data_IF_526936348698
#
_entry.id   IF_526936348698
#
_cell.length_a   1.000
_cell.length_b   1.000
_cell.length_c   1.000
_cell.angle_alpha   90.00
_cell.angle_beta   90.00
_cell.angle_gamma   90.00
#
_symmetry.space_group_name_H-M   'P 1'
#
loop_
_entity.id
_entity.type
_entity.pdbx_description
1 polymer ?
#
# COMPACT_ATOMS: atom_id res chain seq x y z
N UNK A 1 -7.58 4.29 0.59
CA UNK A 1 -8.18 4.06 -0.92
C UNK A 1 -7.03 4.03 -1.63
N UNK A 2 -5.81 3.27 -2.36
CA UNK A 2 -4.78 3.38 -3.63
C UNK A 2 -5.64 3.51 -4.55
N UNK A 3 -5.69 4.26 -5.20
CA UNK A 3 -5.96 5.05 -6.62
C UNK A 3 -4.50 4.92 -7.45
N UNK A 4 -4.76 4.05 -8.91
CA UNK A 4 -3.41 4.11 -9.50
C UNK A 4 -3.96 4.24 -10.93
N UNK A 5 -3.79 5.49 -11.55
CA UNK A 5 -3.82 5.77 -13.12
C UNK A 5 -2.55 5.30 -13.62
N UNK A 6 -3.08 4.80 -14.77
CA UNK A 6 -2.40 4.20 -16.08
C UNK A 6 -2.25 5.64 -16.97
N UNK A 7 -1.37 6.29 -17.00
CA UNK A 7 -1.29 7.20 -18.29
C UNK A 7 -0.64 6.44 -19.28
N UNK A 8 0.92 5.63 -19.09
CA UNK A 8 1.78 4.82 -19.92
C UNK A 8 1.47 3.20 -19.84
N UNK A 9 0.62 2.81 -20.51
CA UNK A 9 0.27 0.88 -20.23
C UNK A 9 2.07 0.21 -20.66
N UNK A 10 3.05 0.87 -21.99
CA UNK A 10 4.02 0.15 -22.17
C UNK A 10 4.73 -0.17 -20.96
N UNK A 11 4.84 0.94 -20.13
CA UNK A 11 5.82 0.48 -18.80
C UNK A 11 5.28 -0.75 -18.04
N UNK A 12 4.40 -0.68 -18.07
CA UNK A 12 3.81 -2.27 -16.24
C UNK A 12 3.19 -3.12 -17.49
N UNK A 13 3.01 -3.08 -18.81
CA UNK A 13 2.84 -4.39 -19.84
C UNK A 13 4.28 -4.95 -20.56
N UNK A 14 5.31 -4.07 -20.19
CA UNK A 14 6.88 -5.00 -20.78
C UNK A 14 7.17 -6.18 -19.78
N UNK A 15 7.01 -7.34 -20.84
CA UNK A 15 7.12 -8.56 -20.12
C UNK A 15 8.54 -8.63 -20.47
N UNK A 16 9.62 -8.53 -20.82
CA UNK A 16 10.72 -7.97 -20.69
C UNK A 16 11.66 -7.58 -19.06
N UNK A 17 10.41 -6.88 -18.53
CA UNK A 17 11.18 -6.01 -17.61
C UNK A 17 10.67 -6.96 -15.94
N UNK A 18 10.84 -7.42 -14.61
CA UNK A 18 10.76 -7.89 -13.76
C UNK A 18 9.34 -6.91 -12.76
N UNK A 19 9.04 -5.81 -12.91
CA UNK A 19 7.70 -5.08 -12.75
C UNK A 19 6.76 -5.24 -14.26
N UNK A 20 7.16 -4.90 -15.07
CA UNK A 20 6.26 -5.38 -16.23
C UNK A 20 5.66 -7.37 -16.06
N UNK A 21 6.03 -7.69 -16.00
CA UNK A 21 5.37 -9.31 -15.67
C UNK A 21 4.78 -9.73 -14.71
N UNK A 22 4.70 -8.97 -13.46
CA UNK A 22 3.93 -8.92 -12.26
C UNK A 22 2.69 -7.56 -12.20
N UNK A 23 2.71 -6.58 -12.90
CA UNK A 23 2.19 -5.37 -13.13
C UNK A 23 1.12 -5.58 -13.95
N UNK A 24 1.56 -6.17 -15.17
CA UNK A 24 0.52 -6.82 -16.02
C UNK A 24 -0.52 -7.64 -15.63
N UNK A 25 -0.33 -8.83 -15.26
CA UNK A 25 -1.42 -9.75 -14.33
C UNK A 25 -1.69 -9.17 -13.61
N UNK A 26 -0.91 -8.18 -12.55
CA UNK A 26 -2.14 -7.57 -11.69
C UNK A 26 -3.14 -6.54 -11.78
N UNK A 27 -2.58 -5.52 -13.10
CA UNK A 27 -3.60 -5.05 -13.05
C UNK A 27 -4.08 -5.12 -14.39
N UNK A 28 -4.38 -6.41 -14.89
CA UNK A 28 -5.19 -6.48 -16.06
C UNK A 28 -5.70 -8.05 -16.17
N UNK A 29 -4.84 -8.61 -15.09
CA UNK A 29 -5.14 -9.96 -15.26
C UNK A 29 -6.67 -10.30 -14.56
N UNK A 30 -7.36 -11.39 -14.52
CA UNK A 30 -8.83 -11.46 -14.36
C UNK A 30 -8.83 -12.05 -12.66
N UNK A 31 -7.64 -12.62 -12.31
CA UNK A 31 -7.76 -13.48 -10.93
C UNK A 31 -7.48 -12.11 -9.63
N UNK A 32 -8.29 -12.28 -8.88
CA UNK A 32 -8.53 -11.31 -7.72
C UNK A 32 -7.31 -12.38 -6.45
N UNK A 33 -7.59 -13.51 -6.53
CA UNK A 33 -6.59 -14.43 -5.67
C UNK A 33 -5.08 -14.02 -6.39
N UNK A 34 -4.68 -13.99 -7.37
CA UNK A 34 -3.54 -13.34 -7.40
C UNK A 34 -3.02 -11.91 -6.87
N UNK A 35 -3.59 -11.00 -6.85
CA UNK A 35 -4.05 -9.48 -6.18
C UNK A 35 -3.84 -9.85 -5.26
N UNK A 36 -4.22 -10.75 -4.53
CA UNK A 36 -4.45 -10.53 -3.18
C UNK A 36 -3.16 -11.06 -2.01
N UNK A 37 -2.68 -12.04 -3.32
CA UNK A 37 -1.06 -12.55 -3.17
C UNK A 37 0.19 -11.70 -3.15
N UNK A 38 -0.10 -10.74 -4.16
CA UNK A 38 0.80 -9.98 -4.88
C UNK A 38 0.93 -8.31 -4.40
N UNK A 39 -0.14 -7.66 -3.55
CA UNK A 39 -0.43 -6.30 -3.14
C UNK A 39 0.51 -6.35 -1.68
N UNK A 40 1.47 -5.84 -2.06
CA UNK A 40 2.77 -5.63 -0.71
C UNK A 40 2.71 -4.37 -0.40
N UNK A 41 2.41 -4.20 1.01
CA UNK A 41 2.96 -2.86 2.20
C UNK A 41 4.50 -3.33 3.05
N UNK A 42 5.13 -2.03 3.10
CA UNK A 42 6.25 -1.89 3.60
C UNK A 42 6.32 -0.45 4.66
N UNK A 43 5.32 -0.82 6.02
CA UNK A 43 5.62 0.33 6.78
C UNK A 43 6.74 0.77 7.41
N UNK A 44 7.01 1.90 7.88
CA UNK A 44 8.09 2.28 8.49
C UNK A 44 7.93 3.41 9.88
N UNK A 45 7.38 3.36 10.68
CA UNK A 45 7.16 4.67 11.95
C UNK A 45 8.90 5.00 11.70
N UNK A 46 9.37 6.76 11.43
CA UNK A 46 10.17 7.29 11.26
C UNK A 46 10.16 8.04 12.74
N UNK A 47 9.03 8.71 13.08
CA UNK A 47 8.97 9.91 14.29
C UNK A 47 7.61 9.01 14.97
N UNK A 48 7.64 8.77 16.32
CA UNK A 48 6.32 8.08 17.21
C UNK A 48 7.22 7.38 18.39
N UNK A 49 6.18 6.97 19.51
CA UNK A 49 6.86 6.77 20.69
C UNK A 49 6.63 5.12 19.95
N UNK A 50 7.22 4.74 21.79
CA UNK A 50 7.52 3.43 21.40
C UNK A 50 6.51 2.20 21.63
N UNK A 51 4.90 2.67 21.71
CA UNK A 51 3.85 1.90 21.50
C UNK A 51 3.54 1.46 20.26
N UNK A 52 3.50 2.56 19.49
CA UNK A 52 2.72 2.58 18.05
C UNK A 52 3.95 2.38 17.22
N UNK A 53 5.46 2.19 17.71
CA UNK A 53 6.56 1.75 16.70
C UNK A 53 6.19 -0.01 16.97
N UNK A 54 5.61 -0.75 18.31
CA UNK A 54 5.73 -2.14 18.44
C UNK A 54 4.54 -2.49 17.90
N UNK A 55 3.22 -1.85 17.76
CA UNK A 55 1.83 -1.94 16.94
C UNK A 55 1.92 -2.30 15.57
N UNK A 56 2.68 -1.11 14.99
CA UNK A 56 2.69 -1.06 13.69
C UNK A 56 3.71 -2.49 13.11
N UNK A 57 5.17 -2.33 13.40
CA UNK A 57 6.30 -3.09 13.08
C UNK A 57 6.56 -2.07 12.16
N UNK A 58 8.12 -3.29 11.18
CA UNK A 58 8.37 -2.74 10.24
C UNK A 58 8.40 -3.99 9.17
N UNK A 59 7.73 -4.98 9.63
CA UNK A 59 7.60 -6.12 8.66
C UNK A 59 7.03 -6.02 7.28
N UNK A 60 7.53 -5.81 6.08
CA UNK A 60 6.07 -6.53 4.81
C UNK A 60 5.40 -7.00 5.32
N UNK A 61 4.12 -6.76 4.44
CA UNK A 61 2.75 -7.34 4.89
C UNK A 61 2.29 -7.60 3.64
N UNK A 62 1.71 -8.32 2.95
CA UNK A 62 0.55 -9.19 1.78
C UNK A 62 -0.88 -8.83 2.14
N UNK A 63 -0.84 -7.44 1.57
CA UNK A 63 -2.76 -7.32 2.68
C UNK A 63 -3.55 -7.83 2.13
N UNK A 64 -3.71 -8.46 1.03
CA UNK A 64 -4.89 -9.32 0.72
C UNK A 64 -5.17 -10.68 1.37
N UNK A 65 -3.61 -11.22 1.90
CA UNK A 65 -3.64 -12.28 2.83
C UNK A 65 -4.32 -11.73 4.26
N UNK A 66 -4.06 -10.43 5.02
CA UNK A 66 -5.06 -10.12 6.18
C UNK A 66 -5.87 -9.78 6.01
N UNK A 67 -6.06 -8.93 5.11
CA UNK A 67 -7.67 -8.13 4.82
C UNK A 67 -7.93 -8.43 3.93
N UNK A 68 -9.25 -8.27 3.88
CA UNK A 68 -10.64 -7.90 2.47
C UNK A 68 -10.04 -6.99 1.94
N UNK A 69 -9.59 -7.32 0.48
CA UNK A 69 -9.60 -5.72 -0.79
C UNK A 69 -10.40 -6.36 -1.15
N UNK A 70 -10.93 -5.14 -1.56
CA UNK A 70 -11.75 -4.82 -2.98
C UNK A 70 -11.38 -4.21 -4.53
N UNK A 71 -10.97 -4.08 -5.66
CA UNK A 71 -10.77 -3.53 -6.68
C UNK A 71 -12.38 -3.65 -7.50
N UNK A 72 -11.64 -2.19 -7.90
CA UNK A 72 -12.62 -1.59 -9.03
C UNK A 72 -11.46 -1.11 -10.34
N UNK A 73 -12.14 -1.55 -11.22
CA UNK A 73 -11.16 -1.53 -12.10
C UNK A 73 -12.12 -0.62 -13.67
N UNK A 74 -10.94 -0.28 -14.38
CA UNK A 74 -11.07 0.11 -15.66
C UNK A 74 -10.08 -0.29 -16.65
N UNK A 75 -10.45 0.22 -17.76
CA UNK A 75 -9.00 -0.05 -18.83
C UNK A 75 -7.89 0.84 -18.35
N UNK A 76 -8.37 1.87 -17.67
CA UNK A 76 -7.05 3.03 -17.57
C UNK A 76 -7.09 3.24 -15.73
N UNK A 77 -7.74 3.07 -14.75
CA UNK A 77 -7.34 2.83 -13.71
C UNK A 77 -7.63 1.62 -12.58
N UNK A 78 -7.13 1.60 -11.50
CA UNK A 78 -7.32 0.81 -10.75
C UNK A 78 -7.51 1.05 -9.47
N UNK A 79 -8.52 0.92 -8.49
CA UNK A 79 -8.79 1.33 -7.48
C UNK A 79 -8.78 -0.18 -6.36
N UNK A 80 -8.38 0.56 -4.95
CA UNK A 80 -7.62 -0.96 -4.45
C UNK A 80 -8.57 -0.36 -3.03
N UNK A 81 -9.49 -0.84 -2.44
CA UNK A 81 -10.47 -0.58 -1.07
C UNK A 81 -9.73 -1.55 -0.05
N UNK A 82 -9.11 -1.07 0.81
CA UNK A 82 -8.73 -1.87 1.91
C UNK A 82 -9.59 -2.00 3.49
N UNK A 83 -10.23 -3.21 3.27
CA UNK A 83 -11.32 -3.18 4.61
C UNK A 83 -10.30 -3.07 5.66
N UNK A 84 -9.80 -2.23 6.51
CA UNK A 84 -9.41 -2.55 7.87
C UNK A 84 -10.42 -3.19 8.62
N UNK A 85 -11.16 -3.10 8.78
CA UNK A 85 -12.48 -3.82 9.96
C UNK A 85 -12.50 -5.09 9.45
N UNK A 86 -12.15 -5.28 8.32
CA UNK A 86 -12.20 -7.41 7.96
C UNK A 86 -11.54 -7.62 9.03
N UNK A 87 -10.49 -7.06 9.64
CA UNK A 87 -9.50 -7.64 10.39
C UNK A 87 -9.10 -7.02 12.06
N UNK A 88 -9.75 -7.46 13.03
CA UNK A 88 -9.70 -6.61 14.40
C UNK A 88 -8.13 -6.56 14.93
N UNK A 89 -7.47 -7.32 14.58
CA UNK A 89 -5.47 -6.44 15.01
C UNK A 89 -5.63 -5.26 13.88
N UNK A 90 -5.65 -5.39 13.02
CA UNK A 90 -5.23 -3.96 12.17
C UNK A 90 -6.54 -2.81 12.72
N UNK A 91 -7.35 -3.57 13.07
CA UNK A 91 -8.35 -1.94 13.37
C UNK A 91 -7.84 -1.45 14.53
N UNK A 92 -7.75 -2.31 15.70
CA UNK A 92 -6.91 -2.30 16.61
C UNK A 92 -5.90 -0.98 16.80
N UNK A 93 -4.45 -1.74 15.52
CA UNK A 93 -3.08 -0.77 15.22
C UNK A 93 -3.83 0.05 14.98
N UNK A 94 -4.88 0.36 13.91
CA UNK A 94 -5.19 1.91 12.90
C UNK A 94 -5.89 2.65 14.08
N UNK A 95 -6.71 1.92 14.90
CA UNK A 95 -6.83 3.56 16.34
C UNK A 95 -6.50 4.22 16.90
N UNK A 96 -5.20 2.63 17.71
CA UNK A 96 -3.68 3.01 18.20
C UNK A 96 -2.90 4.08 17.25
N UNK A 97 -3.10 3.70 16.42
CA UNK A 97 -2.16 4.58 15.01
C UNK A 97 -2.69 6.18 14.89
N UNK A 98 -4.11 6.10 14.89
CA UNK A 98 -4.95 7.83 14.86
C UNK A 98 -4.94 8.15 16.38
N UNK A 99 -4.95 8.04 16.98
CA UNK A 99 -4.59 8.40 18.45
C UNK A 99 -3.24 9.21 18.68
N UNK A 100 -1.99 8.58 18.11
CA UNK A 100 -0.86 9.75 18.02
C UNK A 100 -0.36 9.87 17.08
N UNK A 101 -1.70 10.10 15.99
CA UNK A 101 -1.07 10.70 14.45
C UNK A 101 -0.64 11.77 14.39
N UNK A 102 -1.10 13.07 15.31
CA UNK A 102 0.25 14.37 15.35
C UNK A 102 1.16 14.19 15.53
N UNK A 103 1.93 13.18 16.52
CA UNK A 103 2.86 13.45 17.20
C UNK A 103 4.11 11.98 16.67
N UNK A 104 3.39 11.37 15.31
CA UNK A 104 3.61 10.06 14.24
C UNK A 104 4.17 10.90 12.89
N UNK A 105 5.39 10.53 12.55
CA UNK A 105 5.79 10.56 10.71
C UNK A 105 6.06 8.77 10.69
N UNK A 106 5.28 8.85 9.14
CA UNK A 106 5.29 7.06 9.03
C UNK A 106 5.60 7.14 7.32
N UNK A 107 6.18 6.18 7.19
CA UNK A 107 6.58 6.16 5.57
C UNK A 107 5.61 4.70 5.31
N UNK A 108 5.08 4.59 4.09
CA UNK A 108 4.56 3.62 3.57
C UNK A 108 4.95 3.37 1.95
N UNK A 109 5.59 2.27 1.76
CA UNK A 109 5.90 1.73 0.70
C UNK A 109 5.18 0.79 -0.11
N UNK A 110 4.99 0.78 -1.42
CA UNK A 110 3.50 0.08 -1.47
C UNK A 110 4.00 -0.94 -2.94
N UNK A 111 4.33 -1.88 -3.38
CA UNK A 111 4.87 -3.02 -4.41
C UNK A 111 4.02 -4.21 -4.73
N UNK A 112 4.64 -4.59 -5.77
CA UNK A 112 4.10 -5.98 -6.35
C UNK A 112 5.05 -7.26 -5.54
N UNK A 113 4.77 -8.09 -4.69
CA UNK A 113 5.17 -9.35 -4.36
C UNK A 113 5.84 -9.89 -5.77
N UNK A 114 6.96 -10.19 -6.07
CA UNK A 114 7.36 -11.38 -6.68
C UNK A 114 8.43 -12.59 -5.80
N UNK A 115 7.61 -13.37 -6.70
CA UNK A 115 7.86 -15.11 -5.83
C UNK A 115 8.96 -16.08 -6.94
N UNK A 116 8.93 -15.79 -7.77
CA UNK A 116 9.86 -15.86 -8.95
C UNK A 116 11.49 -14.71 -9.31
N UNK A 117 12.27 -15.12 -9.30
CA UNK A 117 13.44 -14.93 -10.00
C UNK A 117 13.34 -14.09 -11.18
N UNK A 118 12.83 -14.13 -12.09
CA UNK A 118 11.99 -13.60 -12.92
C UNK A 118 11.71 -12.36 -12.73
N UNK A 119 10.98 -12.32 -11.70
CA UNK A 119 10.09 -11.22 -11.16
C UNK A 119 10.66 -10.25 -9.82
N UNK A 120 12.11 -10.58 -9.73
CA UNK A 120 13.19 -10.22 -9.14
C UNK A 120 14.15 -9.38 -9.73
N UNK A 121 14.77 -8.00 -9.45
CA UNK A 121 14.49 -7.34 -7.68
C UNK A 121 13.09 -6.92 -7.85
N UNK A 122 12.15 -6.81 -6.88
CA UNK A 122 11.01 -6.26 -6.50
C UNK A 122 11.33 -4.35 -7.06
N UNK A 123 10.15 -4.00 -7.57
CA UNK A 123 9.73 -2.19 -7.91
C UNK A 123 8.58 -1.66 -7.40
N UNK A 124 9.01 -0.49 -6.48
CA UNK A 124 8.26 0.14 -5.80
C UNK A 124 6.89 0.71 -6.86
N UNK A 125 5.92 0.33 -6.73
CA UNK A 125 4.66 1.61 -7.20
C UNK A 125 4.49 2.79 -6.66
N UNK A 126 5.09 3.14 -5.60
CA UNK A 126 5.56 4.63 -5.32
C UNK A 126 5.33 4.02 -3.57
N UNK A 127 5.40 5.32 -2.62
CA UNK A 127 5.91 5.46 -1.57
C UNK A 127 5.19 6.69 -1.23
N UNK A 128 4.90 7.02 0.23
CA UNK A 128 3.67 7.94 0.85
C UNK A 128 4.28 8.29 2.01
N UNK A 129 5.02 9.87 2.64
CA UNK A 129 5.10 10.11 3.99
C UNK A 129 4.15 10.49 4.39
N UNK A 130 3.54 10.26 5.52
CA UNK A 130 2.59 10.89 6.47
C UNK A 130 3.46 11.53 7.66
N UNK A 131 2.62 12.73 7.94
CA UNK A 131 3.80 13.75 8.75
C UNK A 131 2.94 14.48 9.81
N UNK A 132 2.30 14.11 10.89
CA UNK A 132 2.34 14.92 11.99
C UNK A 132 0.35 14.90 11.55
N UNK A 133 -0.22 14.00 11.21
CA UNK A 133 -1.55 14.18 10.64
C UNK A 133 -2.44 14.44 11.87
N UNK A 134 -3.60 15.56 11.45
CA UNK A 134 -4.41 15.97 12.43
C UNK A 134 -5.94 15.35 12.07
N UNK A 135 -6.88 14.63 12.47
CA UNK A 135 -7.76 13.97 11.92
C UNK A 135 -9.04 14.68 12.60
N UNK A 136 -8.85 15.87 13.40
CA UNK A 136 -9.93 17.00 14.32
C UNK A 136 -9.85 18.09 13.56
N UNK A 137 -8.86 18.74 13.64
CA UNK A 137 -8.98 19.91 12.39
C UNK A 137 -9.29 19.73 11.22
N UNK A 138 -10.21 20.32 10.20
CA UNK A 138 -10.26 20.21 9.16
C UNK A 138 -9.51 21.66 8.37
N UNK A 139 -8.27 20.88 8.02
CA UNK A 139 -7.24 21.89 7.49
C UNK A 139 -7.13 21.23 6.27
N UNK A 140 -7.65 22.36 5.13
CA UNK A 140 -7.27 22.27 3.86
C UNK A 140 -5.80 22.23 3.23
N UNK A 141 -5.13 21.75 4.65
CA UNK A 141 -3.35 22.24 4.24
C UNK A 141 -2.80 20.89 4.75
N UNK A 142 -2.96 19.40 4.32
CA UNK A 142 -2.62 18.43 4.50
C UNK A 142 -1.29 18.24 3.68
N UNK A 143 -0.18 18.51 4.47
CA UNK A 143 0.92 18.40 3.49
C UNK A 143 1.46 16.87 3.51
N UNK A 144 0.81 15.97 2.28
CA UNK A 144 1.15 14.65 1.96
C UNK A 144 2.53 14.94 0.98
N UNK A 145 3.97 14.27 1.37
CA UNK A 145 4.74 14.29 0.50
C UNK A 145 5.16 12.78 -0.12
N UNK A 146 4.92 12.90 -1.46
CA UNK A 146 5.43 12.07 -2.02
C UNK A 146 6.88 11.56 -2.20
N UNK A 147 7.51 10.44 -2.04
CA UNK A 147 8.85 10.15 -1.13
C UNK A 147 9.11 8.96 -2.84
#
# INVERSE_FOLDING_TARGET
VFYFGLDDKKIIQDQDTALGRLASKFFFGPSDEFRNQTFKLIPRIVEGNLLVRKSVGSKPAILGKKLKLHYIRTDRFMEIIVDIGSEKIAERIVKLSIGYAKTMVVDMAFLLEGVHVSTLPERLLGAVRMSKIDFKDRDGHRMCHLV
#
